data_IF_225643276011
#
_entry.id   IF_225643276011
#
_cell.length_a   1.000
_cell.length_b   1.000
_cell.length_c   1.000
_cell.angle_alpha   90.00
_cell.angle_beta   90.00
_cell.angle_gamma   90.00
#
_symmetry.space_group_name_H-M   'P 1'
#
loop_
_entity.id
_entity.type
_entity.pdbx_description
1 polymer ?
#
# COMPACT_ATOMS: atom_id res chain seq x y z
N UNK A 1 15.06 -46.96 -11.04
CA UNK A 1 14.84 -46.08 -12.00
C UNK A 1 14.06 -44.55 -11.46
N UNK A 2 12.66 -44.99 -11.23
CA UNK A 2 11.91 -44.48 -10.87
C UNK A 2 11.92 -43.46 -9.57
N UNK A 3 12.46 -44.36 -8.31
CA UNK A 3 12.77 -43.40 -7.09
C UNK A 3 13.75 -42.52 -7.29
N UNK A 4 15.08 -42.48 -8.05
CA UNK A 4 16.21 -41.80 -8.03
C UNK A 4 15.57 -40.35 -9.29
N UNK A 5 14.96 -40.83 -10.42
CA UNK A 5 13.97 -39.76 -11.36
C UNK A 5 13.62 -38.72 -9.71
N UNK A 6 12.73 -39.28 -9.17
CA UNK A 6 11.96 -38.62 -8.20
C UNK A 6 12.72 -37.50 -7.06
N UNK A 7 13.93 -38.25 -6.63
CA UNK A 7 15.09 -37.82 -6.02
C UNK A 7 15.62 -36.61 -6.41
N UNK A 8 15.80 -36.35 -7.81
CA UNK A 8 16.51 -35.13 -8.77
C UNK A 8 15.26 -34.25 -8.95
N UNK A 9 14.24 -34.82 -8.84
CA UNK A 9 13.45 -33.91 -9.47
C UNK A 9 12.91 -32.83 -7.64
N UNK A 10 12.71 -33.55 -6.74
CA UNK A 10 13.09 -33.17 -5.29
C UNK A 10 14.04 -32.51 -5.14
N UNK A 11 15.13 -32.37 -5.41
CA UNK A 11 16.44 -31.46 -5.65
C UNK A 11 16.12 -30.13 -6.23
N UNK A 12 15.64 -30.88 -7.66
CA UNK A 12 15.61 -29.36 -8.95
C UNK A 12 14.82 -28.01 -8.47
N UNK A 13 13.44 -28.59 -7.84
CA UNK A 13 12.46 -27.95 -7.28
C UNK A 13 12.61 -27.51 -5.86
N UNK A 14 13.72 -27.79 -4.89
CA UNK A 14 13.94 -27.62 -3.55
C UNK A 14 15.32 -26.02 -4.12
N UNK A 15 15.98 -26.34 -5.11
CA UNK A 15 16.74 -25.23 -5.67
C UNK A 15 16.17 -24.53 -6.03
N UNK A 16 14.78 -24.55 -6.55
CA UNK A 16 14.23 -23.83 -7.64
C UNK A 16 13.97 -23.09 -6.29
N UNK A 17 12.85 -23.38 -5.41
CA UNK A 17 12.34 -22.77 -4.18
C UNK A 17 13.49 -21.43 -3.61
N UNK A 18 14.75 -22.19 -3.31
CA UNK A 18 16.10 -21.48 -2.66
C UNK A 18 16.47 -19.85 -3.66
N UNK A 19 16.52 -20.30 -5.11
CA UNK A 19 16.79 -19.48 -5.94
C UNK A 19 15.54 -18.43 -5.47
N UNK A 20 14.12 -18.72 -6.05
CA UNK A 20 12.98 -17.42 -5.54
C UNK A 20 12.95 -17.15 -4.83
N UNK A 21 13.61 -17.72 -3.07
CA UNK A 21 13.78 -17.65 -1.70
C UNK A 21 14.65 -16.26 -1.68
N UNK A 22 15.88 -16.57 -2.49
CA UNK A 22 17.06 -15.69 -1.74
C UNK A 22 17.47 -14.44 -2.92
N UNK A 23 16.72 -14.78 -4.28
CA UNK A 23 16.98 -13.95 -5.07
C UNK A 23 17.42 -12.03 -5.06
N UNK A 24 15.98 -11.75 -4.15
CA UNK A 24 15.76 -10.88 -3.95
C UNK A 24 16.80 -10.12 -3.04
N UNK A 25 17.43 -10.74 -2.00
CA UNK A 25 18.74 -10.49 -1.08
C UNK A 25 19.64 -9.46 -2.45
N UNK A 26 19.93 -9.76 -3.41
CA UNK A 26 21.02 -9.33 -4.44
C UNK A 26 20.62 -7.74 -4.44
N UNK A 27 19.73 -6.86 -3.78
CA UNK A 27 19.13 -5.83 -3.99
C UNK A 27 18.87 -4.50 -5.31
N UNK A 28 19.58 -6.08 -6.62
CA UNK A 28 18.66 -5.74 -7.87
C UNK A 28 18.13 -4.87 -8.21
N UNK A 29 17.81 -3.82 -8.50
CA UNK A 29 15.76 -3.14 -8.92
C UNK A 29 15.29 -4.08 -10.36
N UNK A 30 16.16 -4.96 -11.09
CA UNK A 30 15.68 -5.92 -11.83
C UNK A 30 14.02 -6.01 -11.63
N UNK A 31 13.26 -5.92 -12.64
CA UNK A 31 11.89 -6.44 -12.41
C UNK A 31 11.74 -7.63 -11.96
N UNK A 32 12.43 -8.68 -12.78
CA UNK A 32 12.16 -10.45 -12.01
C UNK A 32 13.01 -10.51 -11.00
N UNK A 33 13.47 -10.18 -10.55
CA UNK A 33 14.36 -9.70 -8.95
C UNK A 33 13.57 -9.41 -8.11
N UNK A 34 12.54 -8.32 -8.41
CA UNK A 34 11.69 -7.79 -7.45
C UNK A 34 10.36 -8.78 -7.23
N UNK A 35 9.77 -9.03 -8.64
CA UNK A 35 8.94 -10.06 -8.77
C UNK A 35 9.25 -11.70 -7.95
N UNK A 36 10.16 -11.88 -7.81
CA UNK A 36 10.61 -12.82 -6.58
C UNK A 36 10.03 -12.71 -5.32
N UNK A 37 10.00 -11.83 -5.02
CA UNK A 37 9.49 -11.27 -3.51
C UNK A 37 7.91 -11.29 -3.13
N UNK A 38 7.12 -11.19 -4.73
CA UNK A 38 5.34 -11.55 -4.35
C UNK A 38 5.40 -12.83 -3.86
N UNK A 39 5.71 -14.03 -4.08
CA UNK A 39 4.44 -15.27 -3.82
C UNK A 39 5.10 -15.97 -2.73
N UNK A 40 5.92 -14.83 -1.75
CA UNK A 40 6.79 -15.81 -0.44
C UNK A 40 5.54 -16.61 0.65
N UNK A 41 4.31 -16.18 0.36
CA UNK A 41 3.16 -16.92 0.78
C UNK A 41 3.17 -18.52 0.35
N UNK A 42 3.35 -18.18 -1.19
CA UNK A 42 3.06 -19.65 -2.01
C UNK A 42 4.65 -20.51 -2.00
N UNK A 43 5.28 -19.52 -2.12
CA UNK A 43 7.09 -20.48 -1.56
C UNK A 43 6.27 -20.94 -0.37
N UNK A 44 6.53 -20.13 0.66
CA UNK A 44 5.96 -21.10 2.29
C UNK A 44 5.43 -22.35 2.11
N UNK A 45 3.89 -22.05 1.36
CA UNK A 45 2.80 -22.96 1.26
C UNK A 45 3.22 -24.63 0.45
N UNK A 46 4.17 -24.25 -0.40
CA UNK A 46 4.55 -25.30 -1.46
C UNK A 46 6.05 -26.58 -0.77
N UNK A 47 6.50 -24.93 -0.20
CA UNK A 47 7.70 -25.74 0.82
C UNK A 47 7.69 -26.91 1.94
N UNK A 48 6.23 -26.42 2.12
CA UNK A 48 5.90 -27.45 3.87
C UNK A 48 5.85 -29.05 3.24
N UNK A 49 5.15 -29.18 1.76
CA UNK A 49 4.94 -30.39 1.36
C UNK A 49 6.31 -31.31 0.49
N UNK A 50 7.18 -30.15 0.17
CA UNK A 50 7.94 -30.59 -0.43
C UNK A 50 9.10 -31.01 1.06
N UNK A 51 9.25 -30.34 1.78
CA UNK A 51 10.09 -30.22 3.05
C UNK A 51 9.83 -31.98 3.75
N UNK A 52 8.34 -32.53 3.83
CA UNK A 52 7.92 -33.75 3.97
C UNK A 52 8.18 -34.57 3.01
N UNK A 53 8.28 -34.39 1.57
CA UNK A 53 8.36 -35.37 1.17
C UNK A 53 9.97 -36.15 0.89
N UNK A 54 10.91 -34.64 0.77
CA UNK A 54 12.50 -35.08 0.82
C UNK A 54 12.60 -35.81 2.02
N UNK A 55 12.28 -35.00 3.52
CA UNK A 55 12.38 -36.06 4.64
C UNK A 55 11.81 -37.42 4.83
N UNK A 56 10.95 -37.61 4.09
CA UNK A 56 10.33 -38.83 4.22
C UNK A 56 11.54 -40.18 3.16
N UNK A 57 11.97 -39.41 2.11
CA UNK A 57 11.94 -40.24 1.04
C UNK A 57 14.20 -40.33 1.73
N UNK A 58 14.25 -39.24 2.48
CA UNK A 58 15.30 -39.70 2.90
C UNK A 58 15.57 -40.81 4.24
N UNK A 59 14.38 -40.34 5.67
CA UNK A 59 14.35 -41.64 6.09
C UNK A 59 13.89 -43.02 5.76
N UNK A 60 13.04 -42.76 4.47
CA UNK A 60 12.69 -44.26 4.11
C UNK A 60 14.03 -45.56 3.63
N UNK A 61 14.95 -44.50 2.51
CA UNK A 61 15.93 -45.11 2.00
C UNK A 61 15.93 -45.53 1.11
N UNK A 62 14.62 -45.10 0.50
CA UNK A 62 13.99 -45.43 -1.15
C UNK A 62 14.90 -44.67 -2.05
N UNK A 63 15.23 -43.43 -2.09
CA UNK A 63 16.14 -42.83 -2.98
C UNK A 63 17.53 -42.60 -3.24
N UNK A 64 18.24 -41.52 -3.41
CA UNK A 64 19.76 -41.67 -2.77
C UNK A 64 19.54 -40.51 -1.79
N UNK A 65 20.25 -41.33 -0.49
CA UNK A 65 19.71 -40.44 0.93
C UNK A 65 20.57 -39.33 1.06
N UNK A 66 21.89 -39.69 0.30
CA UNK A 66 22.24 -38.09 0.87
C UNK A 66 21.88 -36.65 0.44
N UNK A 67 21.09 -37.05 -1.05
CA UNK A 67 20.78 -36.67 -1.75
C UNK A 67 19.37 -35.93 -1.53
N UNK A 68 18.67 -36.69 -0.96
CA UNK A 68 17.38 -36.94 -0.15
C UNK A 68 17.43 -35.70 1.04
N UNK A 69 18.90 -35.70 1.66
CA UNK A 69 18.76 -34.93 3.15
C UNK A 69 19.66 -33.75 2.73
N UNK A 70 20.02 -33.71 1.65
CA UNK A 70 20.57 -31.88 0.78
C UNK A 70 19.36 -31.29 0.78
N UNK A 71 18.18 -32.01 -0.34
CA UNK A 71 17.06 -31.38 -1.08
C UNK A 71 16.54 -31.06 0.30
N UNK A 72 15.87 -31.71 1.63
CA UNK A 72 15.57 -31.26 2.71
C UNK A 72 16.19 -30.27 3.41
N UNK A 73 17.65 -29.86 3.49
CA UNK A 73 18.08 -28.79 4.47
C UNK A 73 17.66 -27.85 3.46
N UNK A 74 18.08 -27.83 1.91
CA UNK A 74 18.05 -26.60 1.19
C UNK A 74 16.25 -26.29 1.43
N UNK A 75 15.31 -27.23 1.24
CA UNK A 75 14.46 -26.66 1.58
C UNK A 75 13.89 -26.22 2.95
N UNK A 76 14.15 -26.44 3.89
CA UNK A 76 14.27 -26.42 5.51
C UNK A 76 14.79 -24.64 5.74
N UNK A 77 16.02 -24.67 4.98
CA UNK A 77 16.43 -23.09 5.15
C UNK A 77 15.68 -22.21 4.62
N UNK A 78 15.14 -22.79 3.28
CA UNK A 78 13.93 -21.96 2.65
C UNK A 78 13.19 -21.30 3.46
N UNK A 79 12.30 -22.60 3.53
CA UNK A 79 11.17 -22.00 4.56
C UNK A 79 11.49 -21.35 5.75
N UNK A 80 12.81 -21.84 6.83
CA UNK A 80 13.17 -21.07 7.42
C UNK A 80 13.03 -19.44 7.43
N UNK A 81 13.63 -18.87 6.04
CA UNK A 81 13.65 -17.63 5.63
C UNK A 81 12.58 -17.16 5.25
N UNK A 82 11.02 -18.05 4.61
CA UNK A 82 10.18 -17.37 3.96
C UNK A 82 9.32 -17.06 5.33
N UNK A 83 9.81 -18.11 6.79
CA UNK A 83 9.12 -17.45 7.86
C UNK A 83 9.38 -16.41 8.58
N UNK A 84 10.76 -15.84 8.17
CA UNK A 84 11.32 -14.15 8.63
C UNK A 84 10.12 -13.10 8.03
N UNK A 85 9.73 -13.22 7.10
CA UNK A 85 8.68 -12.22 5.99
C UNK A 85 7.92 -12.70 6.13
N UNK A 86 7.29 -13.73 6.45
CA UNK A 86 5.45 -14.16 6.47
C UNK A 86 4.86 -14.34 7.82
N UNK A 87 5.90 -14.87 9.11
CA UNK A 87 4.88 -15.17 10.29
C UNK A 87 4.69 -13.50 11.19
N UNK A 88 5.81 -12.30 10.47
CA UNK A 88 4.96 -10.97 10.82
C UNK A 88 3.11 -10.47 10.61
N UNK A 89 3.03 -11.41 9.51
CA UNK A 89 1.65 -10.76 8.48
C UNK A 89 0.66 -12.27 9.18
N UNK A 90 0.72 -12.67 10.39
CA UNK A 90 -0.04 -13.75 11.17
C UNK A 90 -0.03 -13.44 12.40
N UNK A 91 -1.34 -13.67 13.07
CA UNK A 91 -2.05 -13.95 14.26
C UNK A 91 -0.88 -14.31 15.14
N UNK A 92 0.17 -15.00 14.54
CA UNK A 92 1.09 -15.38 15.97
C UNK A 92 1.62 -14.41 16.15
N UNK A 93 1.96 -13.59 15.96
CA UNK A 93 2.54 -12.04 16.06
C UNK A 93 2.11 -11.20 16.81
N UNK A 94 2.72 -10.46 17.93
CA UNK A 94 2.27 -9.51 18.58
C UNK A 94 1.66 -8.20 17.63
N UNK A 95 0.13 -7.48 17.96
CA UNK A 95 0.16 -6.69 16.87
C UNK A 95 0.60 -5.08 17.10
N UNK A 96 1.40 -4.95 16.05
CA UNK A 96 1.73 -3.66 15.86
C UNK A 96 0.69 -2.32 16.32
N UNK A 97 -0.52 -2.45 15.71
CA UNK A 97 -1.11 -1.59 16.33
C UNK A 97 -2.77 -2.20 17.17
N UNK A 98 -2.95 -1.92 18.14
CA UNK A 98 -4.39 -2.58 18.84
C UNK A 98 -5.71 -2.01 18.21
N UNK A 99 -6.93 -2.77 18.37
CA UNK A 99 -7.85 -1.74 17.84
C UNK A 99 -8.37 -0.64 18.87
N UNK A 100 -8.40 0.51 19.09
CA UNK A 100 -8.82 1.36 19.25
C UNK A 100 -10.29 1.29 19.23
N UNK A 101 -11.52 1.86 20.53
CA UNK A 101 -13.02 1.66 20.46
C UNK A 101 -13.40 3.31 19.65
N UNK A 102 -14.43 2.88 18.58
CA UNK A 102 -14.90 3.79 17.87
C UNK A 102 -14.91 4.96 19.16
N UNK A 103 -15.53 6.17 18.31
CA UNK A 103 -15.59 7.74 19.42
C UNK A 103 -15.76 8.83 18.01
N UNK A 104 -16.24 9.64 18.82
CA UNK A 104 -16.09 11.01 18.21
C UNK A 104 -14.57 11.16 17.47
N UNK A 105 -14.61 11.53 16.30
CA UNK A 105 -13.82 12.40 15.35
C UNK A 105 -13.16 11.09 14.50
N UNK A 106 -13.72 9.87 14.48
CA UNK A 106 -13.31 8.88 13.87
C UNK A 106 -13.54 8.80 12.61
N UNK A 107 -12.72 8.95 11.61
CA UNK A 107 -12.59 9.08 10.35
C UNK A 107 -12.66 7.19 9.28
N UNK A 108 -13.14 7.41 8.49
CA UNK A 108 -13.31 5.98 7.34
C UNK A 108 -12.77 6.67 6.36
N UNK A 109 -11.78 5.41 5.63
CA UNK A 109 -11.30 5.76 4.70
C UNK A 109 -11.22 4.65 3.91
N UNK A 110 -12.06 4.75 1.98
CA UNK A 110 -11.70 3.89 1.25
C UNK A 110 -10.68 3.88 0.61
N UNK A 111 -9.94 2.99 0.10
CA UNK A 111 -8.93 2.92 -1.46
C UNK A 111 -9.37 1.67 -2.36
N UNK A 112 -9.35 2.35 -3.27
CA UNK A 112 -10.23 0.92 -4.52
C UNK A 112 -9.50 1.42 -5.77
N UNK A 113 -8.38 0.50 -6.15
CA UNK A 113 -7.87 0.24 -7.71
C UNK A 113 -8.89 -0.38 -8.28
N UNK A 114 -10.20 0.58 -9.04
CA UNK A 114 -10.79 0.30 -9.77
C UNK A 114 -10.83 -0.75 -10.93
N UNK A 115 -9.49 -0.95 -11.57
CA UNK A 115 -8.94 -1.74 -13.17
C UNK A 115 -9.81 -0.67 -13.50
N UNK A 116 -9.05 -0.04 -14.56
CA UNK A 116 -9.88 1.32 -15.82
C UNK A 116 -10.20 0.26 -16.72
N UNK A 117 -10.23 -0.98 -17.24
CA UNK A 117 -10.97 -1.64 -18.06
C UNK A 117 -12.03 -2.75 -17.59
N UNK A 118 -12.78 -2.18 -15.92
CA UNK A 118 -13.73 -2.77 -15.03
C UNK A 118 -15.02 -2.05 -16.00
N UNK A 119 -15.95 -2.87 -16.45
CA UNK A 119 -17.10 -2.48 -16.68
C UNK A 119 -18.36 -2.52 -15.43
N UNK A 120 -18.29 -2.71 -14.24
CA UNK A 120 -18.59 -2.99 -13.08
C UNK A 120 -18.83 -1.86 -12.35
N UNK A 121 -18.74 -0.62 -13.26
CA UNK A 121 -18.38 0.72 -11.91
C UNK A 121 -19.38 1.03 -11.25
N UNK A 122 -20.79 0.20 -11.01
CA UNK A 122 -22.23 0.22 -10.41
C UNK A 122 -21.93 -0.26 -9.26
N UNK A 123 -20.48 -1.65 -8.92
CA UNK A 123 -20.72 -1.90 -7.96
C UNK A 123 -19.83 -1.52 -7.40
N UNK A 124 -18.44 -0.56 -7.57
CA UNK A 124 -17.48 0.30 -7.19
C UNK A 124 -18.53 1.62 -6.13
N UNK A 125 -19.54 2.18 -7.03
CA UNK A 125 -20.55 2.98 -6.60
C UNK A 125 -21.49 2.58 -5.65
N UNK A 126 -22.23 1.14 -5.22
CA UNK A 126 -22.52 0.23 -4.09
C UNK A 126 -21.65 -0.05 -2.90
N UNK A 127 -20.17 0.05 -3.19
CA UNK A 127 -19.19 -0.18 -1.83
C UNK A 127 -19.17 1.03 -1.83
N UNK A 128 -19.10 2.40 -2.41
CA UNK A 128 -19.26 3.45 -1.53
C UNK A 128 -20.06 3.55 -0.91
N UNK A 129 -21.20 3.36 -1.54
CA UNK A 129 -22.68 3.96 -0.49
C UNK A 129 -22.83 2.74 0.16
N UNK A 130 -22.34 1.99 0.61
CA UNK A 130 -22.46 0.68 1.21
C UNK A 130 -21.90 1.10 3.00
N UNK A 131 -20.12 1.28 2.63
CA UNK A 131 -19.32 1.91 3.51
C UNK A 131 -19.57 3.10 3.76
N UNK A 132 -19.55 3.65 3.23
CA UNK A 132 -20.27 5.25 3.53
C UNK A 132 -18.93 6.01 4.09
N UNK A 133 -17.90 6.07 3.77
CA UNK A 133 -16.51 6.63 3.44
C UNK A 133 -16.18 8.16 4.04
N UNK A 134 -15.38 8.60 4.91
CA UNK A 134 -15.45 10.42 4.78
C UNK A 134 -14.45 10.69 3.75
N UNK A 135 -13.35 10.07 3.67
CA UNK A 135 -12.98 9.79 2.17
C UNK A 135 -12.60 8.82 1.79
N UNK A 136 -12.43 9.13 -0.06
CA UNK A 136 -12.50 8.00 -1.08
C UNK A 136 -11.49 8.65 -2.02
N UNK A 137 -10.39 7.19 -2.08
CA UNK A 137 -9.29 7.09 -2.84
C UNK A 137 -9.67 6.10 -4.03
N UNK A 138 -9.65 6.24 -5.40
CA UNK A 138 -10.21 5.55 -6.24
C UNK A 138 -8.98 5.83 -7.26
N UNK A 139 -8.12 4.97 -7.86
CA UNK A 139 -6.69 4.83 -8.59
C UNK A 139 -7.42 3.60 -9.87
N UNK A 140 -7.19 3.83 -11.20
CA UNK A 140 -6.77 3.81 -12.24
C UNK A 140 -8.16 3.87 -12.76
N UNK A 141 -8.20 5.60 -12.62
CA UNK A 141 -9.97 6.20 -13.31
C UNK A 141 -9.72 7.26 -14.47
N UNK A 142 -10.20 6.53 -15.59
CA UNK A 142 -10.33 7.68 -16.69
C UNK A 142 -11.31 8.83 -16.86
N UNK A 143 -11.73 9.32 -17.97
CA UNK A 143 -13.31 9.77 -18.00
C UNK A 143 -14.10 9.04 -17.46
N UNK A 144 -14.23 8.27 -17.75
CA UNK A 144 -15.41 7.32 -18.16
C UNK A 144 -15.98 6.73 -16.76
N UNK A 145 -14.74 6.41 -15.85
CA UNK A 145 -14.68 6.31 -14.29
C UNK A 145 -15.23 7.58 -13.63
N UNK A 146 -15.04 8.61 -13.95
CA UNK A 146 -15.28 10.34 -13.28
C UNK A 146 -16.69 10.56 -13.23
N UNK A 147 -17.57 10.25 -14.60
CA UNK A 147 -18.54 10.20 -15.15
C UNK A 147 -19.67 9.29 -14.60
N UNK A 148 -19.17 8.17 -14.31
CA UNK A 148 -20.32 7.13 -13.45
C UNK A 148 -20.01 6.84 -11.82
N UNK A 149 -18.50 7.61 -11.42
CA UNK A 149 -19.18 7.70 -9.78
C UNK A 149 -19.78 9.48 -9.44
N UNK A 150 -19.43 9.70 -10.39
CA UNK A 150 -20.48 11.46 -10.01
C UNK A 150 -21.37 10.97 -8.80
N UNK A 151 -22.45 10.05 -9.03
CA UNK A 151 -23.73 10.02 -8.44
C UNK A 151 -23.21 9.35 -6.74
N UNK A 152 -22.13 8.49 -6.67
CA UNK A 152 -22.25 8.25 -5.62
C UNK A 152 -21.18 8.90 -4.79
N UNK A 153 -20.47 10.06 -5.53
CA UNK A 153 -20.03 11.22 -4.72
C UNK A 153 -20.60 12.20 -4.93
N UNK A 154 -21.56 12.85 -5.38
CA UNK A 154 -22.33 13.47 -5.05
C UNK A 154 -22.80 14.64 -3.66
N UNK A 155 -22.36 13.69 -2.52
CA UNK A 155 -22.35 14.14 -1.35
C UNK A 155 -21.53 14.00 -0.25
N UNK A 156 -20.23 14.54 -1.13
CA UNK A 156 -18.53 14.66 -1.06
C UNK A 156 -18.77 16.08 -0.99
N UNK A 157 -18.05 17.18 -0.21
CA UNK A 157 -17.53 18.24 -0.15
C UNK A 157 -16.54 18.94 -1.06
N UNK A 158 -15.66 18.03 -1.42
CA UNK A 158 -14.72 18.25 -1.98
C UNK A 158 -14.40 16.66 -3.05
N UNK A 159 -14.14 17.08 -4.00
CA UNK A 159 -13.43 16.00 -4.92
C UNK A 159 -12.21 17.04 -6.04
N UNK A 160 -10.97 16.17 -6.03
CA UNK A 160 -10.15 16.01 -6.62
C UNK A 160 -9.95 15.33 -7.61
N UNK A 161 -10.23 15.29 -9.10
CA UNK A 161 -9.79 14.44 -10.10
C UNK A 161 -8.45 14.86 -11.35
N UNK A 162 -7.94 13.87 -11.30
CA UNK A 162 -7.14 13.66 -12.38
C UNK A 162 -6.99 12.40 -13.14
N UNK A 163 -8.06 12.71 -13.97
CA UNK A 163 -8.33 11.24 -14.90
C UNK A 163 -7.07 11.20 -15.87
N UNK A 164 -6.82 9.96 -16.45
CA UNK A 164 -6.04 9.81 -17.36
C UNK A 164 -6.20 8.38 -18.10
N UNK A 165 -5.61 8.25 -19.82
CA UNK A 165 -6.28 7.10 -20.27
C UNK A 165 -5.65 5.91 -20.29
N UNK A 166 -3.96 5.89 -18.93
CA UNK A 166 -3.02 5.19 -19.43
C UNK A 166 -3.06 4.20 -17.61
N UNK A 167 -3.94 4.05 -17.53
CA UNK A 167 -4.27 3.16 -16.04
C UNK A 167 -3.67 3.92 -14.63
N UNK A 168 -3.30 5.30 -15.05
CA UNK A 168 -2.60 6.05 -13.36
C UNK A 168 -3.46 7.28 -12.58
N UNK A 169 -4.50 7.24 -13.75
CA UNK A 169 -5.31 8.69 -12.86
C UNK A 169 -6.45 7.91 -11.69
N UNK A 170 -6.46 9.21 -10.98
CA UNK A 170 -7.15 9.35 -9.49
C UNK A 170 -8.25 10.21 -8.93
N UNK A 171 -8.84 9.67 -8.69
CA UNK A 171 -9.56 10.71 -7.92
C UNK A 171 -9.71 10.42 -6.26
N UNK A 172 -9.01 11.77 -5.54
CA UNK A 172 -9.61 12.10 -3.96
C UNK A 172 -11.03 12.61 -3.59
N UNK A 173 -11.80 12.35 -3.15
CA UNK A 173 -13.05 12.63 -2.96
C UNK A 173 -13.78 12.91 -1.10
N UNK A 174 -13.72 13.79 -0.13
CA UNK A 174 -14.13 13.71 0.90
C UNK A 174 -14.96 14.34 1.40
N UNK A 175 -15.95 14.21 2.65
CA UNK A 175 -17.03 15.15 3.59
C UNK A 175 -16.01 15.92 4.34
N UNK A 176 -14.80 16.02 5.07
CA UNK A 176 -14.24 16.60 5.87
C UNK A 176 -13.83 17.59 5.38
N UNK A 177 -13.30 18.85 6.37
CA UNK A 177 -12.73 19.99 5.76
C UNK A 177 -11.45 19.86 5.20
N UNK A 178 -11.26 20.31 4.08
CA UNK A 178 -9.99 20.40 3.23
C UNK A 178 -8.99 21.60 3.89
N UNK A 179 -8.09 21.52 4.17
CA UNK A 179 -7.31 22.73 4.34
C UNK A 179 -5.83 22.87 3.19
N UNK A 180 -5.70 21.50 2.71
CA UNK A 180 -5.08 21.39 1.12
C UNK A 180 -5.00 20.16 0.75
N UNK A 181 -5.14 20.09 -0.30
CA UNK A 181 -4.97 18.66 -1.48
C UNK A 181 -4.50 18.86 -2.70
N UNK A 182 -3.77 17.89 -2.83
CA UNK A 182 -3.39 18.10 -4.38
C UNK A 182 -3.13 17.40 -4.80
N UNK A 183 -2.68 16.72 -5.93
CA UNK A 183 -1.88 15.64 -6.96
C UNK A 183 -0.42 16.08 -6.95
N UNK A 184 0.79 15.46 -6.45
CA UNK A 184 2.19 15.78 -7.19
C UNK A 184 2.40 14.82 -7.64
N UNK A 185 3.17 15.02 -9.28
CA UNK A 185 3.82 13.91 -10.02
C UNK A 185 5.04 14.06 -9.75
N UNK A 186 5.18 13.26 -9.04
CA UNK A 186 6.88 12.88 -8.19
C UNK A 186 7.68 11.84 -9.34
N UNK A 187 6.88 11.33 -10.40
CA UNK A 187 8.13 10.61 -10.91
C UNK A 187 8.05 10.94 -12.60
N UNK A 188 8.81 9.93 -13.45
CA UNK A 188 9.21 10.38 -14.79
C UNK A 188 8.28 10.02 -15.62
N UNK A 189 7.77 9.61 -15.20
CA UNK A 189 6.25 8.45 -15.59
C UNK A 189 5.15 9.26 -15.31
N UNK A 190 4.76 10.65 -14.64
CA UNK A 190 3.86 11.07 -14.73
C UNK A 190 2.97 10.36 -13.58
N UNK A 191 2.84 9.69 -12.47
CA UNK A 191 2.19 9.27 -11.83
C UNK A 191 1.94 10.21 -10.88
N UNK A 192 0.32 10.55 -10.33
CA UNK A 192 0.12 11.09 -9.13
C UNK A 192 0.15 10.59 -7.82
N UNK A 193 0.70 11.13 -6.89
CA UNK A 193 0.73 11.04 -5.28
C UNK A 193 -0.41 11.56 -4.78
N UNK A 194 -1.14 11.66 -4.39
CA UNK A 194 -2.66 12.59 -3.55
C UNK A 194 -1.54 13.07 -2.08
N UNK A 195 -1.58 14.06 -2.13
CA UNK A 195 -1.41 15.14 -0.19
C UNK A 195 -2.73 15.83 -0.04
N UNK A 196 -3.09 15.27 0.89
CA UNK A 196 -4.08 16.24 1.81
C UNK A 196 -4.15 16.49 3.20
N UNK A 197 -4.02 17.58 3.63
CA UNK A 197 -4.57 17.70 4.80
C UNK A 197 -6.02 18.07 5.10
N UNK A 198 -6.52 17.44 5.81
CA UNK A 198 -8.07 17.56 6.31
C UNK A 198 -8.06 17.34 7.61
N UNK A 199 -8.93 17.71 8.09
CA UNK A 199 -10.10 17.71 9.73
C UNK A 199 -10.85 17.11 9.57
N UNK A 200 -10.88 16.60 10.73
CA UNK A 200 -11.84 15.29 11.89
C UNK A 200 -13.28 16.35 11.78
N UNK A 201 -14.52 16.03 12.33
CA UNK A 201 -15.12 16.66 12.77
C UNK A 201 -14.74 17.30 14.36
N UNK A 202 -14.06 16.88 14.80
CA UNK A 202 -13.96 17.12 16.24
C UNK A 202 -12.69 18.42 16.02
N UNK A 203 -12.12 18.52 15.03
CA UNK A 203 -11.25 19.59 14.35
C UNK A 203 -9.84 19.42 14.27
N UNK A 204 -9.14 18.34 15.00
CA UNK A 204 -8.23 17.61 14.96
C UNK A 204 -7.70 17.69 13.54
N UNK A 205 -6.33 18.06 12.78
CA UNK A 205 -5.73 18.03 11.88
C UNK A 205 -5.10 16.92 11.54
N UNK A 206 -4.92 16.23 10.33
CA UNK A 206 -4.91 14.90 9.95
C UNK A 206 -3.89 15.20 8.75
N UNK A 207 -2.92 14.41 7.84
CA UNK A 207 -2.45 14.32 6.69
C UNK A 207 -2.97 13.12 6.19
N UNK A 208 -3.37 13.02 5.03
CA UNK A 208 -3.53 11.61 3.93
C UNK A 208 -2.45 11.66 2.86
N UNK A 209 -1.94 10.52 2.65
CA UNK A 209 -0.95 10.32 1.45
C UNK A 209 -2.07 9.23 0.71
N UNK A 210 -1.83 9.07 -0.39
CA UNK A 210 -2.77 8.62 -1.53
C UNK A 210 -1.67 7.77 -2.73
N UNK A 211 -1.07 6.55 -2.70
CA UNK A 211 -0.39 6.23 -3.76
C UNK A 211 -0.56 5.13 -4.06
N UNK A 212 -0.24 5.80 -6.04
CA UNK A 212 -0.46 4.20 -7.42
C UNK A 212 0.74 4.31 -7.73
N UNK A 213 2.00 3.83 -7.03
CA UNK A 213 3.45 4.13 -8.17
C UNK A 213 3.15 2.91 -9.33
N UNK A 214 4.34 3.12 -10.43
CA UNK A 214 3.87 1.91 -11.16
C UNK A 214 4.66 0.81 -10.85
N UNK A 215 3.89 -0.52 -11.37
CA UNK A 215 4.55 -1.85 -11.10
C UNK A 215 5.60 -2.39 -11.71
N UNK A 216 6.26 -3.25 -10.88
CA UNK A 216 7.52 -4.16 -11.71
C UNK A 216 7.22 -4.42 -12.73
N UNK A 217 7.03 -3.84 -13.88
CA UNK A 217 6.75 -4.40 -15.11
C UNK A 217 7.88 -5.06 -16.24
N UNK A 218 7.60 -5.89 -16.75
CA UNK A 218 8.99 -6.29 -17.45
C UNK A 218 9.77 -5.09 -18.75
N UNK A 219 11.40 -5.55 -18.59
CA UNK A 219 11.71 -4.75 -18.83
C UNK A 219 12.24 -3.34 -18.47
N UNK A 220 11.76 -2.53 -17.40
CA UNK A 220 12.20 -1.31 -16.36
C UNK A 220 12.48 -2.14 -14.79
N UNK A 221 13.58 -0.97 -14.24
CA UNK A 221 13.50 -0.58 -13.38
C UNK A 221 13.18 -0.35 -12.03
N UNK A 222 13.06 -0.68 -10.67
CA UNK A 222 12.29 -0.54 -9.84
C UNK A 222 12.56 0.62 -8.90
N UNK A 223 13.47 1.25 -9.51
CA UNK A 223 14.36 2.07 -8.68
C UNK A 223 13.69 3.70 -8.70
N UNK A 224 12.78 3.98 -9.74
CA UNK A 224 11.99 5.04 -9.81
C UNK A 224 10.58 5.10 -8.73
N UNK A 225 9.53 3.83 -8.92
CA UNK A 225 9.07 3.39 -8.37
C UNK A 225 9.60 3.49 -6.38
N UNK A 226 10.32 3.15 -6.10
CA UNK A 226 10.72 2.75 -4.93
C UNK A 226 11.31 4.11 -4.19
N UNK A 227 11.62 5.29 -5.09
CA UNK A 227 11.78 6.59 -4.79
C UNK A 227 10.85 6.79 -4.45
N UNK A 228 9.38 6.87 -5.38
CA UNK A 228 7.85 7.54 -5.02
C UNK A 228 8.09 7.23 -3.69
N UNK A 229 7.98 5.99 -3.74
CA UNK A 229 7.41 5.52 -2.17
C UNK A 229 8.32 6.42 -1.05
N UNK A 230 9.36 6.01 -1.17
CA UNK A 230 10.42 7.02 -0.09
C UNK A 230 9.93 8.10 0.11
N UNK A 231 10.00 8.75 -0.99
CA UNK A 231 9.78 10.05 -1.30
C UNK A 231 8.28 10.56 -0.55
N UNK A 232 7.26 9.85 -0.76
CA UNK A 232 6.30 10.30 -0.12
C UNK A 232 6.28 9.67 1.70
N UNK A 233 6.96 9.04 1.96
CA UNK A 233 7.57 8.50 3.74
C UNK A 233 8.27 10.24 4.16
N UNK A 234 8.79 10.62 3.18
CA UNK A 234 9.64 11.73 3.88
C UNK A 234 8.05 12.54 4.50
N UNK A 235 7.40 13.14 3.43
CA UNK A 235 6.61 13.99 3.98
C UNK A 235 5.38 13.53 5.23
N UNK A 236 5.28 12.43 5.49
CA UNK A 236 5.18 11.65 7.17
C UNK A 236 6.53 12.56 8.02
N UNK A 237 7.54 11.60 7.89
CA UNK A 237 8.59 12.01 8.73
C UNK A 237 9.09 13.36 9.05
N UNK A 238 8.54 14.05 8.48
CA UNK A 238 8.69 15.83 8.65
C UNK A 238 7.75 16.77 9.23
N UNK A 239 6.90 15.81 9.69
CA UNK A 239 5.76 16.56 10.14
C UNK A 239 5.36 15.75 11.84
N UNK A 240 4.97 16.75 11.92
CA UNK A 240 4.25 16.34 13.98
C UNK A 240 2.98 15.83 13.95
N UNK A 241 2.02 16.17 12.79
CA UNK A 241 0.52 15.80 12.49
C UNK A 241 0.79 14.05 11.82
N UNK A 242 -0.25 13.42 12.95
CA UNK A 242 -0.66 12.23 12.48
C UNK A 242 -0.77 11.90 10.85
N UNK A 243 -0.32 11.00 10.37
CA UNK A 243 -0.47 10.67 9.09
C UNK A 243 -1.04 9.68 8.69
N UNK A 244 -2.02 9.27 7.98
CA UNK A 244 -2.55 7.90 6.85
C UNK A 244 -2.03 7.95 5.83
N UNK A 245 -1.16 6.57 5.17
CA UNK A 245 -1.13 6.68 4.31
C UNK A 245 -1.66 4.96 3.64
N UNK A 246 -2.84 5.49 2.23
CA UNK A 246 -3.75 4.26 1.96
C UNK A 246 -3.22 4.22 0.31
N UNK A 247 -2.94 2.93 -0.34
CA UNK A 247 -3.65 2.66 -1.65
C UNK A 247 -2.75 1.32 -2.53
N UNK A 248 -2.96 1.51 -3.54
CA UNK A 248 -2.12 0.31 -4.18
C UNK A 248 -0.62 0.90 -4.28
N UNK A 249 0.34 -0.08 -3.76
CA UNK A 249 1.61 0.22 -3.47
C UNK A 249 2.67 -0.47 -4.68
N UNK A 250 1.73 -1.38 -5.13
CA UNK A 250 2.34 -2.24 -6.43
C UNK A 250 3.65 -3.21 -6.00
N UNK A 251 3.74 -3.03 -5.06
CA UNK A 251 4.57 -3.62 -3.83
C UNK A 251 3.92 -4.74 -3.26
N UNK A 252 4.83 -5.83 -2.39
CA UNK A 252 3.92 -6.78 -0.99
C UNK A 252 4.72 -5.93 -0.05
N UNK A 253 3.59 -5.93 1.33
CA UNK A 253 3.56 -5.98 2.69
C UNK A 253 5.39 -6.14 2.88
N UNK A 254 5.92 -7.30 2.57
CA UNK A 254 7.24 -7.93 3.41
C UNK A 254 8.05 -7.20 2.26
N UNK A 255 8.27 -6.55 1.36
CA UNK A 255 9.19 -6.12 0.18
C UNK A 255 10.13 -5.46 0.43
N UNK A 256 11.65 -5.29 0.44
CA UNK A 256 12.28 -4.26 1.04
C UNK A 256 11.91 -2.78 0.76
N UNK A 257 11.46 -2.29 -0.40
CA UNK A 257 10.27 -0.93 0.14
C UNK A 257 9.53 -1.02 0.52
N UNK A 258 8.49 -1.57 0.55
CA UNK A 258 7.35 -1.73 1.83
C UNK A 258 8.04 -1.37 3.41
N UNK A 259 9.45 -1.96 3.75
CA UNK A 259 9.90 -1.76 4.62
C UNK A 259 10.62 -0.73 5.38
N UNK A 260 11.44 -0.20 3.99
CA UNK A 260 11.83 1.56 3.67
C UNK A 260 10.78 2.47 4.01
N UNK A 261 9.73 2.36 3.27
CA UNK A 261 8.56 3.42 3.60
C UNK A 261 8.31 3.12 4.51
N UNK A 262 8.22 2.27 5.80
CA UNK A 262 7.37 2.38 7.15
C UNK A 262 8.36 2.58 7.82
N UNK A 263 10.13 2.62 7.74
CA UNK A 263 10.87 2.56 8.33
C UNK A 263 11.24 4.31 8.37
N UNK A 264 10.87 5.09 7.16
CA UNK A 264 11.54 6.23 6.69
C UNK A 264 10.04 7.42 6.82
N UNK A 265 8.79 6.63 6.90
CA UNK A 265 7.85 7.53 7.46
C UNK A 265 7.39 7.63 8.82
N UNK A 266 7.85 6.52 9.79
CA UNK A 266 7.76 6.48 10.74
C UNK A 266 6.18 5.82 11.11
N UNK A 267 5.78 4.84 10.43
CA UNK A 267 4.72 4.25 10.43
C UNK A 267 4.37 2.38 11.12
N UNK A 268 3.56 2.78 11.31
CA UNK A 268 2.61 0.97 11.94
C UNK A 268 2.42 0.59 10.85
N UNK A 269 2.27 -0.99 10.62
CA UNK A 269 1.18 -1.47 9.73
C UNK A 269 0.31 -2.34 9.94
N UNK A 270 -1.17 -1.82 10.19
CA UNK A 270 -2.11 -2.56 10.63
C UNK A 270 -2.42 -4.06 10.13
N UNK A 271 -1.63 -4.95 9.32
CA UNK A 271 -1.34 -5.85 8.88
C UNK A 271 -0.44 -7.28 9.92
N UNK A 272 0.08 -6.41 10.48
CA UNK A 272 0.85 -7.24 11.56
C UNK A 272 0.57 -7.66 13.28
N UNK A 273 1.06 -8.92 13.31
CA UNK A 273 -0.24 -9.46 13.95
C UNK A 273 -1.09 -9.96 13.77
N UNK A 274 -1.79 -9.92 12.40
CA UNK A 274 -2.99 -9.82 12.10
C UNK A 274 -3.59 -10.92 10.81
N UNK A 275 -2.51 -10.94 9.67
CA UNK A 275 -3.15 -11.73 8.70
C UNK A 275 -2.41 -10.23 7.74
N UNK A 276 -1.84 -10.96 6.05
CA UNK A 276 -1.42 -10.37 4.74
C UNK A 276 -2.62 -9.67 4.32
N UNK A 277 -3.68 -9.99 4.56
CA UNK A 277 -4.92 -8.65 4.37
C UNK A 277 -5.06 -8.37 2.60
N UNK A 278 -4.79 -9.97 1.79
CA UNK A 278 -4.53 -9.69 0.17
C UNK A 278 -5.76 -9.06 -0.42
N UNK A 279 -5.46 -8.01 -1.50
CA UNK A 279 -6.30 -7.29 -2.22
C UNK A 279 -6.26 -7.90 -3.79
N UNK A 280 -5.12 -8.10 -4.23
CA UNK A 280 -5.14 -8.33 -5.45
C UNK A 280 -4.27 -10.00 -5.72
N UNK A 281 -4.68 -11.04 -6.21
CA UNK A 281 -5.55 -10.83 -7.70
C UNK A 281 -6.73 -10.80 -6.78
N UNK A 282 -8.36 -10.37 -6.56
CA UNK A 282 -9.06 -10.68 -6.12
C UNK A 282 -10.11 -11.81 -7.16
N UNK A 283 -9.84 -12.07 -8.00
CA UNK A 283 -10.26 -13.15 -9.09
C UNK A 283 -10.17 -14.33 -8.82
N UNK A 284 -8.63 -14.15 -8.41
CA UNK A 284 -7.82 -15.78 -8.08
C UNK A 284 -6.92 -15.79 -6.54
N UNK A 285 -8.16 -16.93 -5.71
CA UNK A 285 -7.64 -16.85 -4.43
C UNK A 285 -6.55 -17.46 -4.23
N UNK A 286 -5.93 -18.35 -4.63
CA UNK A 286 -4.54 -18.93 -4.86
C UNK A 286 -3.63 -18.04 -5.58
N UNK A 287 -3.40 -17.03 -5.79
CA UNK A 287 -2.80 -15.48 -6.35
C UNK A 287 -2.50 -13.88 -5.56
N UNK A 288 -3.32 -14.39 -4.62
CA UNK A 288 -3.53 -13.28 -3.65
C UNK A 288 -2.22 -12.53 -3.06
N UNK A 289 -1.80 -11.55 -3.19
CA UNK A 289 -1.20 -10.39 -2.66
C UNK A 289 -1.75 -9.39 -1.69
N UNK A 290 -0.69 -9.17 -1.07
CA UNK A 290 -1.23 -7.58 -0.19
C UNK A 290 -0.62 -6.06 -0.73
N UNK A 291 -1.10 -6.05 -1.85
CA UNK A 291 -0.54 -4.93 -2.21
C UNK A 291 -0.78 -3.70 -2.37
N UNK A 292 -2.48 -3.69 -2.28
CA UNK A 292 -2.95 -2.40 -1.51
C UNK A 292 -2.53 -2.53 0.27
N UNK A 293 -1.75 -1.51 0.42
CA UNK A 293 -1.45 -1.16 1.51
C UNK A 293 -2.10 -0.12 2.71
N UNK A 294 -1.92 0.06 3.87
CA UNK A 294 -2.25 1.22 4.58
C UNK A 294 -1.52 0.98 6.11
N UNK A 295 -0.97 1.97 6.17
CA UNK A 295 -0.36 2.52 6.92
C UNK A 295 -0.73 4.00 8.17
N UNK A 296 -0.40 3.99 9.07
CA UNK A 296 -0.68 5.10 9.95
C UNK A 296 0.59 5.59 10.89
N UNK A 297 0.93 6.65 11.46
CA UNK A 297 2.14 7.11 12.31
C UNK A 297 1.47 6.30 14.02
N UNK A 298 2.08 7.00 14.44
CA UNK A 298 2.59 6.48 15.80
C UNK A 298 0.56 7.23 17.00
N UNK A 299 0.43 8.80 16.29
CA UNK A 299 -0.19 9.53 16.95
C UNK A 299 -1.38 9.38 16.35
N UNK A 300 -2.16 8.01 15.37
CA UNK A 300 -3.32 7.81 15.42
C UNK A 300 -3.60 6.83 15.57
N UNK A 301 -4.64 6.25 16.24
CA UNK A 301 -5.07 4.70 16.69
C UNK A 301 -6.45 4.11 15.29
N UNK A 302 -6.06 2.76 15.07
CA UNK A 302 -6.91 2.43 14.27
C UNK A 302 -8.04 1.70 14.89
N UNK A 303 -8.97 1.87 14.41
CA UNK A 303 -10.62 1.45 15.09
C UNK A 303 -10.84 0.40 14.19
N UNK A 304 -10.81 0.12 13.08
CA UNK A 304 -11.00 -1.22 12.16
C UNK A 304 -10.05 -0.89 10.84
N UNK A 305 -10.06 -2.14 10.01
CA UNK A 305 -8.75 -2.44 8.66
C UNK A 305 -9.45 -3.63 8.34
N UNK A 306 -10.12 -3.85 7.33
CA UNK A 306 -10.93 -4.59 6.42
C UNK A 306 -11.09 -4.49 4.78
N UNK A 307 -11.12 -6.02 4.48
CA UNK A 307 -11.35 -5.55 3.26
C UNK A 307 -12.86 -5.35 2.55
N UNK A 308 -13.36 -4.85 1.46
CA UNK A 308 -14.39 -4.89 1.32
C UNK A 308 -15.02 -6.23 -0.01
N UNK A 309 -16.22 -5.55 -0.75
CA UNK A 309 -16.42 -6.66 -1.20
C UNK A 309 -15.94 -6.91 -2.53
N UNK A 310 -16.34 -7.88 -3.51
CA UNK A 310 -15.67 -8.03 -4.80
C UNK A 310 -16.65 -7.20 -5.62
N UNK A 311 -15.96 -5.86 -6.48
CA UNK A 311 -16.42 -4.77 -7.60
C UNK A 311 -16.04 -4.98 -8.67
N UNK A 312 -15.91 -6.28 -9.59
CA UNK A 312 -15.24 -6.46 -10.71
C UNK A 312 -13.88 -6.39 -11.31
N UNK A 313 -13.15 -5.69 -10.64
CA UNK A 313 -11.61 -5.28 -9.94
C UNK A 313 -11.08 -6.30 -9.79
N UNK A 314 -9.66 -6.52 -10.32
CA UNK A 314 -8.83 -7.53 -9.88
C UNK A 314 -8.24 -7.07 -8.46
N UNK A 315 -8.73 -5.71 -7.81
CA UNK A 315 -8.38 -5.29 -6.84
C UNK A 315 -9.28 -5.50 -5.80
N UNK A 316 -9.39 -5.91 -4.62
CA UNK A 316 -10.11 -5.37 -3.36
C UNK A 316 -10.36 -4.11 -3.23
N UNK A 317 -11.75 -3.44 -2.92
CA UNK A 317 -11.65 -2.36 -2.13
C UNK A 317 -11.25 -2.36 -0.58
N UNK A 318 -10.28 -1.76 0.04
CA UNK A 318 -9.44 -1.46 1.40
C UNK A 318 -10.51 -0.57 2.15
N UNK A 319 -10.64 -0.84 3.19
CA UNK A 319 -11.58 0.23 4.33
C UNK A 319 -10.79 0.20 5.81
N UNK A 320 -10.37 1.31 6.06
CA UNK A 320 -10.31 1.31 7.18
C UNK A 320 -11.42 2.40 7.83
N UNK A 321 -10.97 2.44 9.20
CA UNK A 321 -11.55 3.75 10.57
C UNK A 321 -10.54 3.77 11.57
N UNK A 322 -10.30 5.11 11.71
CA UNK A 322 -9.12 5.72 12.47
C UNK A 322 -9.68 6.81 13.36
N UNK A 323 -9.00 6.92 14.31
CA UNK A 323 -9.21 8.00 15.80
C UNK A 323 -7.73 8.84 15.56
N UNK A 324 -7.72 9.97 15.38
CA UNK A 324 -6.43 10.76 15.60
C UNK A 324 -6.73 11.45 17.07
N UNK A 325 -6.20 10.37 17.75
CA UNK A 325 -6.63 11.01 19.21
C UNK A 325 -4.55 10.30 20.09
N UNK A 326 -3.93 10.50 19.78
CA UNK A 326 -2.20 10.36 20.28
C UNK A 326 -2.58 10.25 21.80
N UNK A 327 -3.15 10.05 22.49
CA UNK A 327 -3.40 9.57 24.23
C UNK A 327 -3.65 7.92 23.92
N UNK A 328 -4.79 7.89 23.00
CA UNK A 328 -5.05 6.67 22.76
C UNK A 328 -4.41 5.83 22.04
N UNK A 329 -3.83 6.61 21.48
CA UNK A 329 -2.50 5.96 20.23
C UNK A 329 -1.45 5.10 21.31
N UNK A 330 -1.26 5.96 21.46
CA UNK A 330 0.37 5.74 22.69
C UNK A 330 0.44 4.66 23.53
N UNK A 331 -1.45 3.85 23.87
CA UNK A 331 -1.95 3.10 25.12
C UNK A 331 -1.70 1.99 23.73
N UNK A 332 -1.96 1.95 22.67
CA UNK A 332 -2.48 0.50 21.51
C UNK A 332 -1.49 0.52 21.00
N UNK A 333 -0.94 1.19 20.36
CA UNK A 333 0.20 1.38 19.17
C UNK A 333 1.73 1.02 19.83
N UNK A 334 2.53 -0.33 19.33
CA UNK A 334 3.89 -0.36 19.47
C UNK A 334 5.01 0.92 19.42
N UNK A 335 6.04 0.80 20.03
CA UNK A 335 6.50 1.99 19.91
C UNK A 335 7.55 1.55 18.51
N UNK A 336 7.86 2.95 17.37
CA UNK A 336 8.37 2.57 16.91
C UNK A 336 10.07 2.89 16.98
N UNK A 337 10.75 1.82 17.05
CA UNK A 337 12.46 1.93 17.25
C UNK A 337 13.11 3.10 16.09
N UNK A 338 14.42 3.54 16.57
CA UNK A 338 15.05 4.21 15.70
C UNK A 338 15.40 3.73 15.01
N UNK A 339 15.22 4.28 13.10
CA UNK A 339 15.54 3.60 12.09
C UNK A 339 17.47 3.28 12.17
N UNK A 340 17.78 2.02 11.66
CA UNK A 340 19.17 1.89 11.90
C UNK A 340 19.86 3.21 10.89
N UNK A 341 21.37 3.38 11.50
CA UNK A 341 21.62 4.40 10.68
C UNK A 341 22.36 4.27 9.03
N UNK A 342 22.12 2.66 8.94
CA UNK A 342 22.45 2.38 7.16
C UNK A 342 21.28 2.42 6.71
N UNK A 343 20.30 2.11 7.26
CA UNK A 343 19.23 2.06 6.28
C UNK A 343 18.66 3.52 6.33
N UNK A 344 18.87 4.52 7.12
CA UNK A 344 18.78 5.55 7.17
C UNK A 344 19.37 6.30 5.67
N UNK A 345 20.59 6.04 5.85
CA UNK A 345 21.61 6.56 4.64
C UNK A 345 21.12 5.73 3.13
N UNK A 346 20.79 4.76 3.21
CA UNK A 346 19.90 4.02 1.97
C UNK A 346 18.72 4.93 1.26
N UNK A 347 17.95 5.38 2.79
CA UNK A 347 16.78 5.89 2.25
C UNK A 347 17.40 7.51 1.77
N UNK A 348 17.73 7.94 2.43
CA UNK A 348 18.57 9.20 2.12
C UNK A 348 18.90 9.23 0.04
N UNK A 349 19.89 8.50 0.48
CA UNK A 349 20.46 8.44 -0.82
C UNK A 349 19.69 8.35 -2.28
N UNK A 350 18.63 7.18 -1.54
CA UNK A 350 17.78 6.69 -3.04
C UNK A 350 16.75 8.04 -3.05
N UNK A 351 16.25 8.80 -2.74
CA UNK A 351 15.83 9.78 -2.15
C UNK A 351 16.55 11.01 -3.28
N UNK A 352 17.83 11.51 -2.70
CA UNK A 352 18.46 12.03 -3.36
C UNK A 352 18.51 12.10 -4.59
N UNK A 353 18.93 10.91 -5.22
CA UNK A 353 19.46 10.47 -6.03
C UNK A 353 18.11 10.40 -7.30
N UNK A 354 16.43 10.49 -7.05
CA UNK A 354 15.52 10.75 -7.51
C UNK A 354 15.21 12.00 -7.48
N UNK A 355 14.97 13.27 -6.70
CA UNK A 355 15.30 14.28 -6.72
C UNK A 355 16.02 14.59 -7.96
N UNK A 356 17.30 14.25 -7.83
CA UNK A 356 18.38 14.54 -8.71
C UNK A 356 18.09 14.37 -10.12
N UNK A 357 17.03 13.01 -10.34
CA UNK A 357 16.47 12.93 -11.97
C UNK A 357 15.42 13.45 -12.15
N UNK A 358 14.56 13.84 -11.27
CA UNK A 358 13.51 14.45 -11.10
C UNK A 358 13.79 15.96 -11.81
N UNK A 359 14.90 16.64 -11.16
CA UNK A 359 15.07 17.95 -11.59
C UNK A 359 15.61 17.90 -13.12
N UNK A 360 16.46 17.14 -13.62
CA UNK A 360 16.99 16.89 -14.86
C UNK A 360 15.51 16.54 -15.78
N UNK A 361 15.01 15.91 -15.73
CA UNK A 361 13.37 15.88 -16.61
C UNK A 361 12.64 16.87 -16.73
N UNK A 362 12.16 17.04 -15.30
CA UNK A 362 10.94 18.27 -14.92
C UNK A 362 11.41 19.39 -15.40
N UNK A 363 12.80 20.07 -14.39
CA UNK A 363 13.02 20.90 -13.99
C UNK A 363 12.81 21.62 -12.34
N UNK A 364 11.33 21.09 -12.25
CA UNK A 364 10.90 21.33 -10.51
C UNK A 364 9.77 20.48 -10.51
N UNK A 365 9.07 19.72 -9.26
CA UNK A 365 7.89 18.98 -9.31
C UNK A 365 6.43 19.56 -10.27
N UNK A 366 6.08 19.05 -10.30
CA UNK A 366 4.59 19.05 -10.87
C UNK A 366 3.53 19.48 -9.99
N UNK A 367 3.01 20.26 -9.58
CA UNK A 367 1.94 20.11 -8.47
C UNK A 367 0.84 20.43 -9.04
N UNK A 368 0.12 18.99 -9.55
CA UNK A 368 -1.40 19.58 -10.14
C UNK A 368 -2.75 19.92 -9.15
N UNK A 369 -2.93 21.23 -9.17
CA UNK A 369 -4.27 21.38 -8.61
C UNK A 369 -5.43 20.78 -9.57
N UNK A 370 -6.08 19.53 -9.20
CA UNK A 370 -7.30 19.36 -10.06
C UNK A 370 -8.50 20.78 -10.25
N UNK A 371 -9.42 20.30 -10.98
CA UNK A 371 -10.58 20.83 -11.33
C UNK A 371 -11.46 21.16 -10.19
N UNK A 372 -11.37 22.27 -9.20
CA UNK A 372 -12.60 22.16 -8.05
C UNK A 372 -13.64 22.54 -8.85
N UNK A 373 -14.66 21.30 -9.02
CA UNK A 373 -16.02 21.27 -9.78
C UNK A 373 -17.23 21.84 -8.38
N UNK A 374 -16.74 22.96 -7.77
CA UNK A 374 -18.07 23.93 -7.22
C UNK A 374 -18.55 25.05 -8.28
N UNK A 375 -19.86 24.99 -8.35
CA UNK A 375 -20.31 26.21 -9.20
C UNK A 375 -19.88 27.46 -8.12
N UNK A 376 -19.36 28.30 -9.09
CA UNK A 376 -18.83 29.60 -8.14
C UNK A 376 -20.05 30.71 -7.15
N UNK A 377 -19.68 30.24 -6.24
CA UNK A 377 -20.44 31.22 -4.97
C UNK A 377 -19.86 32.45 -5.46
N UNK A 378 -20.68 33.24 -6.48
CA UNK A 378 -20.71 34.28 -7.00
C UNK A 378 -20.56 35.34 -5.06
N UNK A 379 -19.03 36.01 -6.26
CA UNK A 379 -18.62 36.87 -5.15
C UNK A 379 -19.85 37.65 -5.10
N UNK A 380 -20.40 37.77 -4.98
CA UNK A 380 -21.62 38.84 -4.13
C UNK A 380 -22.77 38.72 -3.16
N UNK A 381 -21.63 38.68 -1.93
CA UNK A 381 -22.49 38.71 -1.12
C UNK A 381 -21.46 39.01 0.40
N UNK A 382 -20.28 40.31 -0.16
CA UNK A 382 -19.43 40.58 1.05
C UNK A 382 -19.18 41.84 0.54
N UNK A 383 -19.93 42.73 0.83
CA UNK A 383 -19.75 44.69 0.64
C UNK A 383 -21.32 45.23 0.84
N UNK A 384 -21.70 44.52 2.36
CA UNK A 384 -22.37 46.21 2.76
C UNK A 384 -21.71 46.45 4.19
N UNK A 385 -20.79 47.13 4.73
CA UNK A 385 -19.88 48.02 5.59
C UNK A 385 -21.78 49.01 6.05
N UNK A 386 -22.16 49.43 6.84
CA UNK A 386 -22.89 50.68 7.38
C UNK A 386 -22.28 51.61 7.98
N UNK A 387 -21.56 52.57 7.22
CA UNK A 387 -21.15 53.28 7.86
C UNK A 387 -22.33 54.53 8.13
N UNK A 388 -22.82 54.92 9.11
CA UNK A 388 -22.95 56.24 9.23
C UNK A 388 -24.56 56.81 8.75
N UNK A 389 -24.92 56.78 9.62
CA UNK A 389 -26.19 58.09 9.40
C UNK A 389 -26.53 58.76 11.56
N UNK A 390 -26.00 59.99 11.19
CA UNK A 390 -26.23 60.57 12.25
C UNK A 390 -27.70 61.22 12.73
N UNK A 391 -27.68 60.86 13.81
CA UNK A 391 -29.13 61.42 14.76
C UNK A 391 -28.93 61.47 16.22
#
# INVERSE_FOLDING_TARGET
MTLTVVTYCLLALSILLAVVTFLPLSKSPRWWVRASEFPRMQVAVIAIPLLVATVWMAFAGYGQTYIDWLAAAITAVSLGAQAIWCVPYTPLMPREMKRAPEGPGTVSFLASNVLMQNERKEDVANEIRRLDPDVVLLMETDQAWIDAMEPALAGYDFILRYPLDNCYGMVLATRLKVETAQFVLMTEDDTPTAFARLRTPDGTAFRFIGLHPVPPVPGQDTMTRDAEVLYAARYAGDSDEPVVAMGDFNTVAWSRAAHQFKQGGGFLDARIGRGPMPSFDARRWWMRLPIDQFYLTQQAAMVSYERGRFVGSDHFPMFARVRFDAEIAKGLNREILPVPDHVERDIRELVETHDARLERHHGAKRIIAGEDTRPRQTAEDITRDPEGTES
#
